data_IF_739913134443
#
_entry.id   IF_739913134443
#
_cell.length_a   1.000
_cell.length_b   1.000
_cell.length_c   1.000
_cell.angle_alpha   90.00
_cell.angle_beta   90.00
_cell.angle_gamma   90.00
#
_symmetry.space_group_name_H-M   'P 1'
#
loop_
_entity.id
_entity.type
_entity.pdbx_description
1 polymer ?
#
# COMPACT_ATOMS: atom_id res chain seq x y z
N UNK A 1 32.87 -1.11 19.44
CA UNK A 1 33.26 -2.42 18.57
C UNK A 1 32.17 -2.13 17.53
N UNK A 2 32.56 -2.39 16.30
CA UNK A 2 31.61 -2.37 14.99
C UNK A 2 31.89 -3.87 14.48
N UNK A 3 31.24 -4.25 13.70
CA UNK A 3 31.48 -5.63 12.60
C UNK A 3 31.63 -5.09 11.51
N UNK A 4 32.62 -5.52 10.53
CA UNK A 4 32.97 -5.78 9.28
C UNK A 4 32.02 -7.03 8.60
N UNK A 5 31.47 -7.11 7.71
CA UNK A 5 30.98 -8.55 6.91
C UNK A 5 32.10 -8.52 5.75
N UNK A 6 32.27 -9.73 6.05
CA UNK A 6 33.33 -10.28 4.75
C UNK A 6 32.53 -11.29 3.70
N UNK A 7 32.42 -11.17 2.65
CA UNK A 7 31.92 -11.81 1.60
C UNK A 7 32.72 -12.64 0.48
N UNK A 8 32.90 -13.81 -0.04
CA UNK A 8 33.73 -14.47 -1.55
C UNK A 8 33.25 -13.78 -1.97
N UNK A 9 34.09 -14.23 -3.07
CA UNK A 9 33.82 -14.42 -4.72
C UNK A 9 32.23 -14.28 -5.48
N UNK A 10 31.59 -15.34 -4.59
CA UNK A 10 30.14 -16.18 -5.03
C UNK A 10 29.07 -14.55 -4.12
N UNK A 11 29.73 -13.77 -3.56
CA UNK A 11 28.68 -12.79 -2.34
C UNK A 11 28.11 -13.20 -1.00
N UNK A 12 28.52 -14.48 -0.84
CA UNK A 12 28.13 -15.36 0.51
C UNK A 12 29.12 -14.46 1.23
N UNK A 13 28.21 -14.60 2.43
CA UNK A 13 28.75 -13.71 3.68
C UNK A 13 30.17 -14.91 4.77
N UNK A 14 31.25 -14.94 4.53
CA UNK A 14 31.97 -16.02 5.24
C UNK A 14 32.78 -15.87 6.54
N UNK A 15 32.73 -14.09 6.91
CA UNK A 15 33.04 -14.18 8.26
C UNK A 15 32.16 -12.49 8.73
N UNK A 16 32.63 -12.72 10.22
CA UNK A 16 32.36 -11.14 10.69
C UNK A 16 32.86 -10.64 12.08
N UNK A 17 34.42 -10.54 11.26
CA UNK A 17 35.44 -9.75 12.60
C UNK A 17 34.61 -8.69 13.27
N UNK A 18 35.37 -8.51 14.84
CA UNK A 18 35.32 -7.32 14.96
C UNK A 18 36.18 -6.26 14.67
N UNK A 19 36.12 -5.23 14.56
CA UNK A 19 37.19 -4.01 14.19
C UNK A 19 36.95 -2.87 15.23
N UNK A 20 38.01 -1.99 15.43
CA UNK A 20 38.51 -1.13 16.36
C UNK A 20 38.40 -0.06 15.52
N UNK A 21 38.75 0.26 14.17
CA UNK A 21 38.20 1.30 13.64
C UNK A 21 38.41 1.10 12.33
N UNK A 22 37.39 1.51 11.06
CA UNK A 22 37.06 1.06 9.66
C UNK A 22 38.42 1.58 8.93
N UNK A 23 39.06 2.62 9.22
CA UNK A 23 40.37 2.70 8.38
C UNK A 23 41.63 1.85 8.91
N UNK A 24 41.66 1.21 10.02
CA UNK A 24 42.76 0.56 10.50
C UNK A 24 42.63 -1.48 9.56
N UNK A 25 41.22 -1.32 9.38
CA UNK A 25 40.80 -2.82 8.59
C UNK A 25 41.06 -2.27 7.19
N UNK A 26 40.75 -1.28 6.37
CA UNK A 26 40.76 -0.76 5.22
C UNK A 26 42.56 -1.11 5.11
N UNK A 27 43.53 -0.31 5.59
CA UNK A 27 44.88 -0.94 5.78
C UNK A 27 45.52 -1.97 6.15
N UNK A 28 44.89 -2.86 6.56
CA UNK A 28 45.27 -4.23 6.93
C UNK A 28 44.22 -5.18 7.33
N UNK A 29 43.56 -5.57 6.36
CA UNK A 29 42.31 -6.55 6.50
C UNK A 29 42.47 -7.69 7.27
N UNK A 30 43.68 -8.62 6.86
CA UNK A 30 44.55 -9.37 7.35
C UNK A 30 44.83 -9.69 8.78
N UNK A 31 45.10 -8.35 9.10
CA UNK A 31 45.14 -8.55 10.94
C UNK A 31 43.91 -8.34 11.70
N UNK A 32 42.97 -8.34 10.87
CA UNK A 32 41.17 -8.75 11.60
C UNK A 32 40.65 -10.35 10.99
N UNK A 33 40.87 -10.52 10.10
CA UNK A 33 40.82 -11.92 9.35
C UNK A 33 41.99 -12.33 8.46
N UNK A 34 42.79 -13.33 9.19
CA UNK A 34 44.22 -13.83 8.54
C UNK A 34 44.12 -14.46 7.30
N UNK A 35 43.08 -15.10 7.08
CA UNK A 35 41.79 -15.71 5.61
C UNK A 35 41.62 -14.49 4.89
N UNK A 36 41.94 -13.15 4.89
CA UNK A 36 41.32 -12.29 3.63
C UNK A 36 42.14 -12.43 2.95
N UNK A 37 41.50 -12.93 1.53
CA UNK A 37 41.87 -12.12 -0.16
C UNK A 37 41.79 -11.46 -0.92
N UNK A 38 42.55 -11.15 -2.07
CA UNK A 38 42.20 -9.99 -3.02
C UNK A 38 40.84 -9.75 -3.22
N UNK A 39 40.13 -11.46 -3.67
CA UNK A 39 38.63 -11.36 -4.51
C UNK A 39 37.62 -11.41 -3.26
N UNK A 40 38.34 -10.72 -1.88
CA UNK A 40 36.90 -11.06 -0.92
C UNK A 40 36.42 -9.81 -0.89
N UNK A 41 35.21 -9.23 -1.04
CA UNK A 41 34.50 -8.24 -0.73
C UNK A 41 34.08 -7.69 1.09
N UNK A 42 33.91 -6.59 1.35
CA UNK A 42 33.89 -6.31 2.66
C UNK A 42 32.57 -5.14 2.74
N UNK A 43 31.82 -4.79 3.51
CA UNK A 43 30.90 -3.97 3.80
C UNK A 43 30.86 -3.68 5.62
N UNK A 44 30.75 -2.94 5.31
CA UNK A 44 30.26 -2.56 7.24
C UNK A 44 29.10 -2.32 7.90
N UNK A 45 28.03 -2.56 6.94
CA UNK A 45 26.23 -3.31 7.27
C UNK A 45 26.60 -4.42 6.30
N UNK A 46 25.74 -5.25 7.03
CA UNK A 46 25.14 -6.51 6.97
C UNK A 46 24.45 -6.64 5.48
N UNK A 47 24.55 -6.76 4.27
CA UNK A 47 23.98 -7.32 2.97
C UNK A 47 23.30 -8.69 2.50
N UNK A 48 22.00 -8.57 2.47
CA UNK A 48 20.84 -9.61 2.34
C UNK A 48 21.10 -9.86 0.94
N UNK A 49 21.06 -9.25 0.02
CA UNK A 49 21.28 -9.44 -1.94
C UNK A 49 22.27 -8.31 -2.18
N UNK A 50 23.27 -8.81 -1.87
CA UNK A 50 24.55 -8.08 -2.64
C UNK A 50 24.87 -8.49 -4.08
N UNK A 51 25.25 -7.31 -4.47
CA UNK A 51 25.45 -7.05 -5.86
C UNK A 51 27.08 -6.43 -6.23
N UNK A 52 27.72 -6.61 -7.15
CA UNK A 52 29.17 -5.59 -7.12
C UNK A 52 28.63 -4.35 -8.14
N UNK A 53 28.44 -3.28 -8.11
CA UNK A 53 28.58 -2.28 -8.75
C UNK A 53 30.28 -1.25 -8.57
N UNK A 54 31.40 -1.00 -9.65
CA UNK A 54 31.93 -0.09 -9.79
C UNK A 54 33.36 -0.78 -8.82
N UNK A 55 32.92 -2.15 -9.03
CA UNK A 55 34.12 -2.95 -8.32
C UNK A 55 33.73 -3.29 -7.18
N UNK A 56 32.54 -2.45 -6.14
CA UNK A 56 32.69 -2.56 -4.74
C UNK A 56 31.25 -3.26 -4.52
N UNK A 57 31.05 -3.74 -3.20
CA UNK A 57 30.01 -4.59 -2.90
C UNK A 57 29.12 -3.57 -2.19
N UNK A 58 27.68 -3.80 -2.64
CA UNK A 58 26.50 -2.93 -2.00
C UNK A 58 25.11 -4.21 -2.36
N UNK A 59 24.41 -3.69 -1.22
CA UNK A 59 22.84 -3.82 -1.21
C UNK A 59 22.00 -4.24 -2.69
N UNK A 60 21.53 -4.42 -3.16
CA UNK A 60 20.54 -4.25 -4.57
C UNK A 60 19.61 -3.62 -4.30
N UNK A 61 19.71 -2.43 -4.71
CA UNK A 61 18.58 -1.67 -4.91
C UNK A 61 17.05 -2.46 -5.45
N UNK A 62 15.86 -1.62 -4.81
CA UNK A 62 14.56 -2.73 -5.08
C UNK A 62 14.13 -2.96 -6.24
N UNK A 63 14.36 -2.21 -7.47
CA UNK A 63 14.31 -2.46 -8.60
C UNK A 63 14.81 -3.34 -8.99
N UNK A 64 16.16 -3.81 -8.91
CA UNK A 64 17.15 -4.61 -9.39
C UNK A 64 16.68 -6.22 -8.70
N UNK A 65 16.29 -5.85 -7.31
CA UNK A 65 15.47 -7.16 -6.69
C UNK A 65 14.06 -7.76 -7.95
N UNK A 66 13.26 -6.70 -7.64
CA UNK A 66 12.37 -6.57 -8.53
C UNK A 66 12.63 -7.63 -10.04
N UNK A 67 13.36 -6.89 -11.19
CA UNK A 67 14.18 -7.62 -12.17
C UNK A 67 14.71 -8.79 -11.84
N UNK A 68 15.15 -9.11 -11.21
CA UNK A 68 16.03 -10.51 -10.94
C UNK A 68 14.94 -11.31 -10.47
N UNK A 69 13.64 -11.16 -10.38
CA UNK A 69 12.55 -11.79 -10.12
C UNK A 69 12.70 -12.49 -8.04
N UNK A 70 13.23 -12.13 -7.15
CA UNK A 70 13.61 -12.01 -6.27
C UNK A 70 12.46 -11.12 -5.13
N UNK A 71 11.66 -9.99 -5.58
CA UNK A 71 10.73 -9.63 -5.11
C UNK A 71 9.48 -9.35 -6.23
N UNK A 72 8.35 -9.32 -6.05
CA UNK A 72 7.51 -9.09 -6.53
C UNK A 72 6.62 -8.00 -6.70
N UNK A 73 6.50 -6.91 -7.67
CA UNK A 73 5.39 -5.59 -7.74
C UNK A 73 4.27 -5.62 -7.00
N UNK A 74 4.05 -4.42 -6.08
CA UNK A 74 2.79 -4.64 -5.09
C UNK A 74 2.24 -4.15 -6.11
N UNK A 75 1.21 -4.16 -5.72
CA UNK A 75 -0.65 -3.14 -6.03
C UNK A 75 0.40 -1.58 -6.47
N UNK A 76 -0.32 -1.52 -7.82
CA UNK A 76 0.17 0.21 -8.07
C UNK A 76 1.52 0.81 -8.65
N UNK A 77 2.28 -0.80 -8.89
CA UNK A 77 3.60 -0.80 -8.87
C UNK A 77 4.04 -1.39 -10.35
N UNK A 78 4.77 -0.39 -11.13
CA UNK A 78 5.33 -1.24 -12.78
C UNK A 78 6.64 -0.40 -12.57
N UNK A 79 7.47 -0.62 -13.61
CA UNK A 79 8.44 -0.89 -13.90
C UNK A 79 8.37 0.41 -15.47
N UNK A 80 9.28 1.87 -15.17
CA UNK A 80 9.46 2.36 -16.04
C UNK A 80 11.17 2.87 -16.40
N UNK A 81 11.44 1.83 -17.48
CA UNK A 81 12.75 1.67 -17.86
C UNK A 81 13.70 1.37 -16.15
N UNK A 82 14.46 1.77 -16.01
CA UNK A 82 15.55 0.63 -15.11
C UNK A 82 14.32 1.03 -13.59
N UNK A 83 13.25 1.53 -13.32
CA UNK A 83 13.06 2.12 -11.87
C UNK A 83 11.65 1.67 -11.70
N UNK A 84 11.32 1.53 -10.58
CA UNK A 84 10.17 1.13 -10.26
C UNK A 84 9.24 2.49 -9.63
N UNK A 85 8.15 2.07 -10.75
CA UNK A 85 6.89 3.58 -10.21
C UNK A 85 5.88 3.16 -9.93
N UNK A 86 5.17 3.98 -9.13
CA UNK A 86 3.88 3.33 -8.33
C UNK A 86 3.01 4.41 -9.16
N UNK A 87 1.83 3.88 -9.15
CA UNK A 87 0.76 4.56 -9.64
C UNK A 87 -0.33 4.65 -8.26
N UNK A 88 -1.12 5.85 -7.67
CA UNK A 88 -1.69 6.06 -6.40
C UNK A 88 -3.34 5.78 -7.21
N UNK A 89 -3.91 4.71 -5.75
CA UNK A 89 -4.76 3.93 -6.11
C UNK A 89 -6.00 4.94 -6.05
N UNK A 90 -6.74 5.51 -6.97
CA UNK A 90 -7.98 6.16 -6.99
C UNK A 90 -8.93 6.20 -5.75
N UNK A 91 -9.33 5.11 -5.66
CA UNK A 91 -10.33 4.81 -5.08
C UNK A 91 -10.02 3.26 -4.56
N UNK A 92 -11.18 3.00 -3.38
CA UNK A 92 -11.41 1.59 -2.88
C UNK A 92 -12.02 0.38 -3.95
N UNK A 93 -12.83 1.51 -5.19
CA UNK A 93 -13.21 0.37 -6.38
C UNK A 93 -12.42 0.00 -7.32
N UNK A 94 -11.34 0.74 -7.36
CA UNK A 94 -9.94 0.47 -8.26
C UNK A 94 -9.31 -1.02 -7.71
N UNK A 95 -8.92 -1.83 -9.00
CA UNK A 95 -8.07 -2.83 -8.56
C UNK A 95 -7.11 -2.57 -9.60
N UNK A 96 -5.96 -3.49 -9.20
CA UNK A 96 -4.59 -3.11 -10.21
C UNK A 96 -4.82 -4.01 -10.94
N UNK A 97 -4.41 -3.88 -12.61
CA UNK A 97 -3.65 -4.85 -13.34
C UNK A 97 -2.63 -4.75 -14.35
N UNK A 98 -1.80 -5.83 -13.38
CA UNK A 98 -0.21 -5.44 -13.49
C UNK A 98 0.00 -5.90 -14.75
N UNK A 99 -0.98 -6.33 -15.69
CA UNK A 99 -0.55 -6.46 -17.10
C UNK A 99 -0.70 -5.52 -18.09
N UNK A 100 -1.80 -4.28 -17.64
CA UNK A 100 -1.89 -2.90 -18.24
C UNK A 100 -1.22 -1.55 -17.76
N UNK A 101 -0.58 -1.83 -16.15
CA UNK A 101 -0.27 -0.60 -15.15
C UNK A 101 -1.39 0.09 -15.01
N UNK A 102 -2.35 -0.21 -15.01
CA UNK A 102 -3.48 0.53 -14.94
C UNK A 102 -4.33 -0.23 -13.91
N UNK A 103 -4.90 1.40 -13.07
CA UNK A 103 -6.24 0.82 -12.16
C UNK A 103 -7.31 0.67 -13.02
N UNK A 104 -8.52 -0.29 -12.66
CA UNK A 104 -9.22 -0.90 -13.41
C UNK A 104 -10.77 -0.84 -12.40
N UNK A 105 -12.02 0.40 -12.51
CA UNK A 105 -13.02 0.46 -11.87
C UNK A 105 -13.69 -1.06 -11.65
N UNK A 106 -14.01 -1.19 -10.94
CA UNK A 106 -14.54 -2.78 -10.30
C UNK A 106 -16.29 -1.95 -9.95
N UNK A 107 -16.99 -2.00 -10.74
CA UNK A 107 -18.42 -1.42 -11.06
C UNK A 107 -19.34 -2.44 -10.04
N UNK A 108 -19.30 -3.50 -10.23
CA UNK A 108 -19.88 -4.49 -9.63
C UNK A 108 -19.80 -4.43 -8.19
N UNK A 109 -18.52 -4.09 -7.43
CA UNK A 109 -18.28 -3.89 -6.27
C UNK A 109 -18.61 -2.47 -5.89
N UNK A 110 -18.41 -1.47 -6.29
CA UNK A 110 -18.87 -0.21 -6.07
C UNK A 110 -20.42 -0.13 -6.00
N UNK A 111 -20.97 -0.98 -6.74
CA UNK A 111 -22.58 -0.94 -6.83
C UNK A 111 -23.67 -1.94 -5.83
N UNK A 112 -22.10 -2.93 -5.74
CA UNK A 112 -22.77 -3.34 -4.44
C UNK A 112 -22.26 -2.96 -3.04
N UNK A 113 -21.66 -2.09 -2.70
CA UNK A 113 -21.61 -1.35 -1.82
C UNK A 113 -22.89 -0.30 -1.68
N UNK A 114 -22.89 0.44 -2.73
CA UNK A 114 -23.81 1.43 -2.71
C UNK A 114 -25.44 0.98 -2.18
N UNK A 115 -25.43 -0.22 -3.29
CA UNK A 115 -26.90 -0.75 -2.45
C UNK A 115 -27.33 -1.76 -1.10
N UNK A 116 -25.80 -1.91 -0.43
CA UNK A 116 -26.46 -2.31 0.88
C UNK A 116 -26.20 -0.78 1.95
N UNK A 117 -25.82 0.32 1.09
CA UNK A 117 -26.02 1.50 1.86
C UNK A 117 -26.76 1.91 1.84
N UNK A 118 -27.44 2.47 0.74
CA UNK A 118 -29.00 2.62 0.66
C UNK A 118 -30.07 1.83 1.35
N UNK A 119 -30.03 0.57 1.01
CA UNK A 119 -30.84 -0.47 2.23
C UNK A 119 -30.69 0.08 3.68
N UNK A 120 -29.46 -0.18 4.02
CA UNK A 120 -29.41 0.94 5.52
C UNK A 120 -29.75 2.36 6.01
N UNK A 121 -29.63 3.33 5.00
CA UNK A 121 -30.80 4.65 5.25
C UNK A 121 -31.54 4.14 4.69
N UNK A 122 -32.27 3.29 3.77
CA UNK A 122 -33.84 3.32 3.74
C UNK A 122 -34.61 2.85 5.23
N UNK A 123 -34.01 1.79 5.94
CA UNK A 123 -33.92 1.18 7.30
C UNK A 123 -34.36 2.29 7.74
N UNK A 124 -32.80 3.04 8.21
CA UNK A 124 -33.04 4.26 9.30
C UNK A 124 -33.85 5.49 9.26
N UNK A 125 -33.66 5.81 8.00
CA UNK A 125 -35.15 6.66 7.77
C UNK A 125 -36.73 6.46 8.45
N UNK A 126 -36.89 4.83 7.99
CA UNK A 126 -38.20 4.55 7.93
C UNK A 126 -38.29 4.61 9.30
N UNK A 127 -37.26 3.90 10.41
CA UNK A 127 -37.38 3.97 12.05
C UNK A 127 -37.31 5.62 12.29
N UNK A 128 -36.70 6.48 11.93
CA UNK A 128 -36.93 7.81 12.03
C UNK A 128 -38.45 8.45 12.17
N UNK A 129 -38.75 8.09 11.26
CA UNK A 129 -40.33 8.65 10.57
C UNK A 129 -41.35 8.12 11.63
N UNK A 130 -41.26 6.75 11.84
CA UNK A 130 -41.70 5.95 13.22
C UNK A 130 -41.73 6.68 14.31
N UNK A 131 -40.95 6.97 14.84
CA UNK A 131 -40.47 7.81 15.68
C UNK A 131 -41.20 9.33 16.05
N UNK A 132 -40.86 9.97 14.61
CA UNK A 132 -41.38 11.15 14.07
C UNK A 132 -42.54 11.37 14.54
N UNK A 133 -43.48 10.50 14.27
CA UNK A 133 -44.90 9.91 13.68
C UNK A 133 -45.35 9.59 15.27
N UNK A 134 -44.78 9.43 16.52
CA UNK A 134 -45.00 9.01 17.71
C UNK A 134 -44.68 10.58 18.40
N UNK A 135 -43.84 11.30 18.24
CA UNK A 135 -43.15 12.21 18.94
C UNK A 135 -44.47 13.84 18.97
N UNK A 136 -45.03 13.60 17.11
CA UNK A 136 -45.38 14.66 17.01
C UNK A 136 -47.39 14.19 17.71
N UNK A 137 -47.55 12.93 17.36
CA UNK A 137 -48.96 12.52 18.63
C UNK A 137 -48.55 13.15 19.97
N UNK A 138 -47.41 12.96 20.46
CA UNK A 138 -46.94 13.42 21.79
C UNK A 138 -46.98 14.99 21.96
N UNK A 139 -46.85 15.50 21.23
CA UNK A 139 -46.65 16.87 21.01
C UNK A 139 -45.00 17.29 21.46
N UNK A 140 -43.97 16.22 21.08
CA UNK A 140 -42.63 16.91 21.63
C UNK A 140 -42.11 17.48 20.58
N UNK A 141 -42.31 18.88 21.01
CA UNK A 141 -41.64 19.60 19.84
C UNK A 141 -40.13 20.03 19.43
N UNK A 142 -39.47 20.01 20.42
CA UNK A 142 -38.33 19.72 20.50
C UNK A 142 -37.50 18.34 20.26
N UNK A 143 -37.73 17.45 20.00
CA UNK A 143 -37.76 16.24 19.29
C UNK A 143 -38.02 16.45 18.10
N UNK A 144 -39.17 16.53 17.68
CA UNK A 144 -39.55 16.94 16.23
C UNK A 144 -38.85 17.34 15.30
N UNK A 145 -38.22 18.72 16.15
CA UNK A 145 -37.18 19.06 14.76
C UNK A 145 -35.91 18.75 14.88
N UNK A 146 -35.21 18.22 15.60
CA UNK A 146 -34.22 17.08 15.59
C UNK A 146 -34.58 16.00 14.59
N UNK A 147 -35.77 15.23 14.17
CA UNK A 147 -36.00 14.25 13.89
C UNK A 147 -36.28 14.81 12.43
N UNK A 148 -36.55 15.73 12.30
CA UNK A 148 -36.60 16.38 11.08
C UNK A 148 -35.68 16.25 10.38
N UNK A 149 -34.95 17.10 10.74
CA UNK A 149 -33.33 17.51 10.44
C UNK A 149 -32.54 16.02 10.16
N UNK A 150 -32.49 15.19 10.99
CA UNK A 150 -31.60 13.53 10.51
C UNK A 150 -32.69 13.54 9.52
N UNK A 151 -34.30 13.24 9.85
CA UNK A 151 -34.48 12.42 8.19
C UNK A 151 -33.68 13.44 6.96
N UNK A 152 -34.04 14.90 7.09
CA UNK A 152 -33.79 15.13 5.31
C UNK A 152 -32.14 14.71 5.38
N UNK A 153 -31.19 15.09 6.36
CA UNK A 153 -29.74 14.78 6.03
C UNK A 153 -29.91 13.21 5.84
N UNK A 154 -30.83 12.27 6.25
CA UNK A 154 -30.54 10.92 5.69
C UNK A 154 -31.18 10.77 4.16
N UNK A 155 -31.98 11.68 3.78
CA UNK A 155 -32.37 11.82 2.79
C UNK A 155 -31.97 12.37 1.54
N UNK A 156 -31.01 13.42 1.86
CA UNK A 156 -29.81 13.90 0.84
C UNK A 156 -28.91 12.89 0.63
N UNK A 157 -28.22 12.00 1.59
CA UNK A 157 -27.66 10.90 1.42
C UNK A 157 -27.69 10.03 0.61
N UNK A 158 -29.64 9.80 0.73
CA UNK A 158 -29.58 8.91 -0.18
C UNK A 158 -29.93 9.16 -1.82
N UNK A 159 -30.37 10.21 -1.82
CA UNK A 159 -30.25 10.97 -3.09
C UNK A 159 -28.68 10.94 -3.66
N UNK A 160 -27.90 11.16 -2.71
CA UNK A 160 -26.48 11.47 -3.41
C UNK A 160 -25.93 10.12 -3.99
N UNK A 161 -26.11 9.39 -2.95
CA UNK A 161 -25.40 7.57 -3.37
C UNK A 161 -26.77 6.87 -4.25
N UNK A 162 -28.10 7.49 -4.64
CA UNK A 162 -28.74 6.77 -5.68
C UNK A 162 -28.21 7.18 -7.00
N UNK A 163 -27.84 8.42 -7.28
CA UNK A 163 -27.95 9.36 -8.12
C UNK A 163 -26.42 8.75 -8.41
N UNK A 164 -25.19 8.58 -7.90
CA UNK A 164 -24.26 8.12 -8.01
C UNK A 164 -24.38 6.05 -8.73
N UNK A 165 -25.34 5.37 -7.82
CA UNK A 165 -25.73 4.16 -8.35
C UNK A 165 -26.64 3.98 -9.87
N UNK A 166 -27.28 4.94 -9.87
CA UNK A 166 -28.31 5.53 -11.31
C UNK A 166 -27.28 5.74 -12.51
N UNK A 167 -25.43 6.46 -12.34
CA UNK A 167 -24.65 6.48 -13.11
C UNK A 167 -23.99 5.00 -13.40
N UNK A 168 -23.84 4.58 -12.38
CA UNK A 168 -23.40 3.29 -12.72
C UNK A 168 -23.94 2.51 -13.36
N UNK A 169 -25.11 1.84 -13.52
CA UNK A 169 -26.13 1.13 -14.02
C UNK A 169 -26.65 1.43 -15.27
N UNK A 170 -26.84 3.32 -15.58
CA UNK A 170 -27.31 3.30 -16.05
C UNK A 170 -26.38 3.78 -17.69
N UNK A 171 -25.16 3.32 -17.30
CA UNK A 171 -24.07 3.37 -18.50
C UNK A 171 -23.56 1.87 -19.12
N UNK A 172 -24.73 1.31 -18.73
CA UNK A 172 -24.01 -0.16 -19.78
C UNK A 172 -25.61 -0.29 -20.86
N UNK A 173 -26.56 0.79 -20.94
CA UNK A 173 -27.32 0.66 -22.31
C UNK A 173 -27.41 2.19 -23.22
N UNK A 174 -25.91 1.81 -23.57
CA UNK A 174 -25.31 2.68 -24.88
C UNK A 174 -24.46 2.11 -25.43
#
# INVERSE_FOLDING_TARGET
MKNVYIYNKALELIATPYITNEEEFIENPKRFYPDYLEEHYYSFTKLINPVIENGEIREMTRAERVGAGQEELQEGEYFEGNEVKIKEKPSEFHDWNSQKNEWIHDKEKEISVLNNELEGIDKERFLREQTLKEAEAQNRKFVIGGLKKEIAELTSDYDEKYARYEELTGEEEK
#
